data_IF_906241929611
#
_entry.id   IF_906241929611
#
_cell.length_a   1.000
_cell.length_b   1.000
_cell.length_c   1.000
_cell.angle_alpha   90.00
_cell.angle_beta   90.00
_cell.angle_gamma   90.00
#
_symmetry.space_group_name_H-M   'P 1'
#
loop_
_entity.id
_entity.type
_entity.pdbx_description
1 polymer ?
#
# COMPACT_ATOMS: atom_id res chain seq x y z
N UNK A 1 -12.17 -24.38 5.96
CA UNK A 1 -12.42 -23.12 6.43
C UNK A 1 -10.88 -22.32 7.01
N UNK A 2 -10.36 -22.75 7.57
CA UNK A 2 -8.91 -22.03 8.05
C UNK A 2 -7.80 -21.71 6.76
N UNK A 3 -8.00 -22.48 5.52
CA UNK A 3 -7.27 -22.28 4.46
C UNK A 3 -7.63 -20.78 4.10
N UNK A 4 -8.80 -21.10 3.47
CA UNK A 4 -9.77 -20.00 2.72
C UNK A 4 -10.15 -18.61 3.70
N UNK A 5 -9.80 -18.30 4.88
CA UNK A 5 -9.51 -17.31 5.80
C UNK A 5 -8.20 -16.60 5.56
N UNK A 6 -7.21 -17.60 5.67
CA UNK A 6 -5.84 -17.47 4.68
C UNK A 6 -5.38 -17.09 3.50
N UNK A 7 -6.11 -17.23 2.66
CA UNK A 7 -6.33 -17.08 1.33
C UNK A 7 -7.00 -15.91 1.31
N UNK A 8 -8.14 -15.22 1.53
CA UNK A 8 -9.14 -14.01 2.05
C UNK A 8 -7.82 -12.97 2.68
N UNK A 9 -7.20 -13.50 3.20
CA UNK A 9 -6.42 -12.20 4.14
C UNK A 9 -5.37 -11.65 3.47
N UNK A 10 -4.44 -12.77 2.63
CA UNK A 10 -3.55 -12.87 1.51
C UNK A 10 -4.35 -11.61 0.70
N UNK A 11 -5.31 -12.09 -0.16
CA UNK A 11 -5.62 -11.26 -1.39
C UNK A 11 -5.97 -9.40 -0.55
N UNK A 12 -6.73 -9.58 0.42
CA UNK A 12 -7.06 -7.99 1.21
C UNK A 12 -5.93 -7.71 1.36
N UNK A 13 -4.74 -7.93 1.97
CA UNK A 13 -3.49 -7.69 2.24
C UNK A 13 -2.73 -7.21 0.65
N UNK A 14 -2.97 -7.99 -0.15
CA UNK A 14 -2.33 -7.47 -1.37
C UNK A 14 -2.93 -6.19 -2.10
N UNK A 15 -3.68 -6.28 -1.98
CA UNK A 15 -5.06 -5.18 -2.67
C UNK A 15 -4.66 -3.64 -1.70
N UNK A 16 -4.40 -3.71 -0.29
CA UNK A 16 -4.15 -2.79 0.04
C UNK A 16 -2.60 -2.09 -0.12
N UNK A 17 -1.51 -3.19 -0.33
CA UNK A 17 -0.33 -2.73 -0.39
C UNK A 17 -0.58 -2.53 -2.32
N UNK A 18 -1.18 -3.15 -2.86
CA UNK A 18 -1.25 -2.16 -4.25
C UNK A 18 -1.88 -0.72 -4.30
N UNK A 19 -2.89 -0.66 -3.38
CA UNK A 19 -3.58 0.43 -3.41
C UNK A 19 -2.68 1.62 -2.62
N UNK A 20 -1.81 1.19 -1.64
CA UNK A 20 -0.80 2.35 -1.18
C UNK A 20 0.30 2.51 -2.10
N UNK A 21 0.60 1.75 -2.69
CA UNK A 21 2.10 1.68 -3.64
C UNK A 21 1.77 2.32 -5.07
N UNK A 22 0.30 2.40 -5.69
CA UNK A 22 -0.13 2.77 -7.32
C UNK A 22 -0.67 4.43 -6.33
N UNK A 23 -0.77 5.11 -5.45
CA UNK A 23 -0.78 6.37 -4.91
C UNK A 23 -0.02 7.15 -4.70
N UNK A 24 1.15 6.14 -4.23
CA UNK A 24 2.39 6.67 -4.14
C UNK A 24 3.35 6.84 -5.16
N UNK A 25 3.25 6.21 -6.08
CA UNK A 25 3.45 6.48 -7.60
C UNK A 25 3.05 7.51 -8.30
N UNK A 26 1.91 7.35 -8.10
CA UNK A 26 1.26 8.51 -8.74
C UNK A 26 1.45 10.05 -8.27
N UNK A 27 1.40 10.11 -6.88
CA UNK A 27 2.09 11.16 -6.12
C UNK A 27 3.24 11.86 -6.50
N UNK A 28 5.00 10.44 -6.50
CA UNK A 28 5.44 10.95 -7.25
C UNK A 28 5.46 11.47 -8.38
N UNK A 29 4.87 11.10 -9.31
CA UNK A 29 4.83 10.99 -10.59
C UNK A 29 4.38 12.66 -10.95
N UNK A 30 3.38 12.78 -9.99
CA UNK A 30 3.12 14.70 -10.55
C UNK A 30 4.24 15.45 -9.47
N UNK A 31 4.93 15.12 -8.70
CA UNK A 31 6.15 15.89 -8.02
C UNK A 31 6.81 15.49 -9.27
N UNK A 32 7.15 14.67 -9.94
CA UNK A 32 8.57 15.02 -11.08
C UNK A 32 7.99 15.68 -12.00
N UNK A 33 6.51 15.66 -12.75
CA UNK A 33 5.78 16.43 -14.13
C UNK A 33 6.30 17.81 -13.67
N UNK A 34 6.02 18.03 -12.36
CA UNK A 34 5.78 19.54 -12.12
C UNK A 34 7.41 20.44 -11.65
N UNK A 35 8.10 19.37 -10.91
CA UNK A 35 9.92 19.86 -10.91
C UNK A 35 10.30 20.05 -12.58
N UNK A 36 10.05 19.00 -13.47
CA UNK A 36 10.84 18.85 -14.80
C UNK A 36 9.96 20.06 -15.70
N UNK A 37 9.00 20.20 -15.80
CA UNK A 37 7.99 21.54 -16.25
C UNK A 37 7.97 23.11 -15.71
N UNK A 38 8.72 22.70 -14.49
CA UNK A 38 8.48 24.42 -13.77
C UNK A 38 9.55 24.18 -12.70
N UNK A 39 11.15 24.31 -12.39
CA UNK A 39 11.87 24.34 -11.61
C UNK A 39 11.87 25.37 -10.39
N UNK A 40 11.50 26.43 -11.23
CA UNK A 40 11.61 27.32 -10.19
C UNK A 40 9.78 28.10 -9.55
N UNK A 41 8.75 27.21 -9.94
CA UNK A 41 7.78 27.54 -9.46
C UNK A 41 7.65 26.73 -7.94
N UNK A 42 6.76 28.36 -7.28
CA UNK A 42 6.80 27.83 -5.62
C UNK A 42 5.96 27.06 -5.82
N UNK A 43 5.87 25.78 -5.15
CA UNK A 43 4.20 24.87 -4.38
C UNK A 43 3.18 24.89 -4.24
N UNK A 44 2.44 25.23 -5.57
CA UNK A 44 0.88 25.56 -5.62
C UNK A 44 0.12 24.84 -4.74
N UNK A 45 0.47 23.93 -4.23
CA UNK A 45 -0.03 22.69 -2.96
C UNK A 45 0.31 23.05 -2.18
N UNK A 46 -0.62 23.69 -0.95
CA UNK A 46 -0.44 23.26 0.32
C UNK A 46 0.69 21.65 1.06
N UNK A 47 1.99 22.06 1.08
CA UNK A 47 2.66 21.34 1.20
C UNK A 47 2.24 19.90 2.62
N UNK A 48 1.90 20.95 3.78
CA UNK A 48 1.03 20.20 4.93
C UNK A 48 0.24 19.20 4.26
N UNK A 49 -0.90 19.29 3.48
CA UNK A 49 -1.95 18.49 2.88
C UNK A 49 -1.19 17.51 2.30
N UNK A 50 -0.43 18.02 1.36
CA UNK A 50 0.18 16.56 0.61
C UNK A 50 0.98 15.75 1.65
N UNK A 51 1.97 15.96 2.69
CA UNK A 51 2.42 15.23 3.11
C UNK A 51 1.69 14.79 3.99
N UNK A 52 0.52 15.00 4.34
CA UNK A 52 -0.43 13.97 5.53
C UNK A 52 -1.37 13.40 4.13
N UNK A 53 -1.54 13.26 2.83
CA UNK A 53 -2.02 12.23 1.99
C UNK A 53 -0.56 11.55 1.75
N UNK A 54 0.11 11.82 1.37
CA UNK A 54 1.60 10.71 1.04
C UNK A 54 1.34 9.98 1.84
N UNK A 55 1.49 10.09 3.35
CA UNK A 55 1.38 9.70 4.54
C UNK A 55 0.76 8.37 5.09
N UNK A 56 -0.81 8.85 4.44
CA UNK A 56 -1.81 8.28 4.54
C UNK A 56 -1.92 7.02 3.83
N UNK A 57 -1.82 7.45 2.54
CA UNK A 57 -1.49 6.50 1.56
C UNK A 57 -0.43 5.21 1.70
N UNK A 58 0.37 5.67 1.98
CA UNK A 58 1.78 4.99 2.47
C UNK A 58 1.42 4.08 3.95
N UNK A 59 0.97 4.71 4.79
CA UNK A 59 0.03 4.14 5.96
C UNK A 59 -0.88 2.88 5.40
N UNK A 60 -1.38 3.52 4.51
CA UNK A 60 -2.60 2.20 4.03
C UNK A 60 -1.85 1.02 3.51
N UNK A 61 -0.52 1.24 2.78
CA UNK A 61 0.30 0.04 1.68
C UNK A 61 0.84 -0.70 3.01
N UNK A 62 1.20 -0.02 4.06
CA UNK A 62 1.81 -0.83 5.43
C UNK A 62 1.03 -1.75 6.52
N UNK A 63 -0.05 -1.11 6.29
CA UNK A 63 -1.36 -1.91 6.86
C UNK A 63 -2.02 -3.31 6.18
N UNK A 64 -1.75 -3.13 5.14
CA UNK A 64 -2.02 -4.38 4.08
C UNK A 64 -0.95 -5.34 4.32
N UNK A 65 0.38 -5.34 5.06
CA UNK A 65 1.58 -6.06 5.35
C UNK A 65 0.74 -7.35 6.18
N UNK A 66 0.17 -6.66 7.33
CA UNK A 66 -0.18 -7.02 8.58
C UNK A 66 -1.26 -8.61 8.21
N UNK A 67 -2.38 -7.94 7.49
CA UNK A 67 -3.48 -9.55 6.95
C UNK A 67 -2.86 -10.43 5.97
N UNK A 68 -1.58 -9.51 4.91
CA UNK A 68 -0.53 -10.48 4.20
C UNK A 68 -0.10 -11.14 5.10
N UNK A 69 0.32 -11.16 6.17
CA UNK A 69 1.68 -11.98 7.14
C UNK A 69 0.86 -12.86 7.60
N UNK A 70 -0.08 -12.64 8.34
CA UNK A 70 -1.21 -13.76 9.21
C UNK A 70 -1.77 -14.56 7.80
N UNK A 71 -2.38 -14.29 6.57
CA UNK A 71 -3.08 -14.69 5.86
C UNK A 71 -1.77 -15.94 4.98
N UNK A 72 -1.01 -15.44 5.20
CA UNK A 72 0.73 -16.35 5.09
C UNK A 72 0.89 -17.37 5.97
N UNK A 73 0.96 -16.92 7.19
CA UNK A 73 0.59 -18.07 8.23
C UNK A 73 -0.09 -18.50 7.93
N UNK A 74 -1.25 -19.03 8.14
CA UNK A 74 -2.61 -19.44 8.07
C UNK A 74 -2.72 -20.62 7.32
N UNK A 75 -2.30 -20.34 5.77
CA UNK A 75 -2.40 -20.94 4.40
C UNK A 75 -0.81 -22.01 5.21
N UNK A 76 0.29 -21.68 5.47
CA UNK A 76 1.14 -22.27 5.69
C UNK A 76 1.04 -23.51 6.92
N UNK A 77 0.60 -23.25 8.15
CA UNK A 77 0.49 -24.16 9.09
C UNK A 77 -0.90 -24.47 8.77
N UNK A 78 -2.09 -24.42 7.85
CA UNK A 78 -3.40 -25.28 7.45
C UNK A 78 -2.41 -26.36 6.56
N UNK A 79 -1.53 -26.01 5.60
CA UNK A 79 -0.94 -27.12 5.10
C UNK A 79 -0.36 -28.17 5.44
N UNK A 80 0.43 -27.88 6.72
CA UNK A 80 1.45 -28.82 7.22
C UNK A 80 0.12 -29.74 8.58
N UNK A 81 -0.98 -29.33 8.49
CA UNK A 81 -1.80 -30.07 9.31
C UNK A 81 -2.27 -31.30 8.78
N UNK A 82 -2.90 -31.18 7.23
CA UNK A 82 -3.35 -32.14 6.67
C UNK A 82 -2.38 -33.08 5.78
N UNK A 83 -1.71 -32.99 5.78
CA UNK A 83 -0.63 -34.14 5.23
C UNK A 83 -0.02 -35.28 6.14
#
# INVERSE_FOLDING_TARGET
MRRLIGCVLIIVGALLVCTGAVNAVLEFGAIYTQVSDDPLAEPVVDEEARAGRMLWHAGYGVAGLVPLGIGTVLVKFGRRRSG
#
